data_IF_625103333110
#
_entry.id   IF_625103333110
#
_cell.length_a   1.000
_cell.length_b   1.000
_cell.length_c   1.000
_cell.angle_alpha   90.00
_cell.angle_beta   90.00
_cell.angle_gamma   90.00
#
_symmetry.space_group_name_H-M   'P 1'
#
loop_
_entity.id
_entity.type
_entity.pdbx_description
1 polymer ?
#
# COMPACT_ATOMS: atom_id res chain seq x y z
N UNK A 1 5.58 -20.25 -34.72
CA UNK A 1 5.22 -20.45 -33.23
C UNK A 1 4.58 -21.61 -32.68
N UNK A 2 4.60 -22.11 -31.60
CA UNK A 2 3.58 -23.12 -31.28
C UNK A 2 3.85 -23.19 -29.78
N UNK A 3 2.51 -23.93 -29.43
CA UNK A 3 2.20 -23.72 -28.16
C UNK A 3 1.75 -25.18 -27.80
N UNK A 4 1.82 -25.86 -27.06
CA UNK A 4 2.38 -27.47 -26.47
C UNK A 4 0.95 -27.38 -25.63
N UNK A 5 0.55 -28.61 -26.26
CA UNK A 5 -0.69 -29.04 -25.10
C UNK A 5 -0.56 -28.50 -23.70
N UNK A 6 -1.83 -27.94 -23.09
CA UNK A 6 -1.85 -27.68 -21.51
C UNK A 6 -0.94 -26.53 -21.15
N UNK A 7 -0.19 -26.14 -22.17
CA UNK A 7 0.28 -24.83 -22.00
C UNK A 7 -0.19 -23.83 -21.51
N UNK A 8 0.11 -22.78 -20.64
CA UNK A 8 -0.70 -21.50 -20.19
C UNK A 8 0.16 -20.23 -20.44
N UNK A 9 -1.04 -19.57 -20.59
CA UNK A 9 -0.64 -18.13 -21.19
C UNK A 9 -0.74 -17.02 -20.76
N UNK A 10 -0.35 -16.25 -19.75
CA UNK A 10 -0.57 -15.40 -18.68
C UNK A 10 -1.36 -14.07 -19.62
N UNK A 11 -2.38 -13.27 -18.73
CA UNK A 11 -3.41 -12.78 -19.78
C UNK A 11 -2.82 -11.28 -20.20
N UNK A 12 -1.41 -11.32 -19.94
CA UNK A 12 -0.99 -10.02 -20.74
C UNK A 12 0.57 -10.17 -20.73
N UNK A 13 1.26 -11.60 -21.57
CA UNK A 13 2.27 -12.20 -21.88
C UNK A 13 2.23 -11.93 -23.66
N UNK A 14 3.46 -11.58 -23.79
CA UNK A 14 3.82 -11.46 -25.22
C UNK A 14 4.87 -12.39 -25.56
N UNK A 15 4.33 -13.33 -25.89
CA UNK A 15 5.29 -14.47 -26.22
C UNK A 15 6.05 -14.92 -27.40
N UNK A 16 7.03 -14.25 -27.67
CA UNK A 16 7.99 -14.57 -28.76
C UNK A 16 8.96 -15.74 -29.40
N UNK A 17 8.63 -16.77 -28.41
CA UNK A 17 9.15 -18.59 -28.51
C UNK A 17 8.04 -19.52 -28.33
N UNK A 18 8.69 -20.12 -28.72
CA UNK A 18 7.88 -21.51 -28.59
C UNK A 18 7.46 -21.50 -27.23
N UNK A 19 6.52 -22.26 -27.01
CA UNK A 19 6.09 -22.81 -25.55
C UNK A 19 5.85 -24.24 -25.22
N UNK A 20 7.19 -25.08 -24.21
CA UNK A 20 7.00 -26.41 -24.09
C UNK A 20 5.49 -26.75 -23.72
N UNK A 21 4.84 -28.21 -24.03
CA UNK A 21 3.48 -28.77 -23.02
C UNK A 21 3.55 -28.80 -21.75
N UNK A 22 2.51 -28.21 -21.02
CA UNK A 22 2.34 -28.01 -19.51
C UNK A 22 2.90 -26.72 -18.98
N UNK A 23 4.17 -25.84 -19.91
CA UNK A 23 4.70 -24.84 -19.35
C UNK A 23 3.68 -23.35 -19.77
N UNK A 24 4.04 -23.02 -18.40
CA UNK A 24 3.62 -21.22 -18.33
C UNK A 24 4.33 -20.32 -18.89
N UNK A 25 3.90 -19.40 -19.65
CA UNK A 25 4.78 -18.44 -20.50
C UNK A 25 3.91 -16.93 -19.66
N UNK A 26 4.76 -15.94 -19.06
CA UNK A 26 4.10 -14.74 -18.32
C UNK A 26 5.38 -13.71 -18.68
N UNK A 27 4.50 -12.63 -18.78
CA UNK A 27 4.89 -11.04 -18.91
C UNK A 27 5.65 -10.59 -20.26
N UNK A 28 6.00 -9.26 -20.34
CA UNK A 28 6.70 -8.58 -21.75
C UNK A 28 8.01 -8.22 -21.50
N UNK A 29 8.99 -9.10 -21.81
CA UNK A 29 8.09 -10.01 -23.07
C UNK A 29 8.50 -11.65 -22.03
N UNK A 30 7.74 -12.25 -23.08
CA UNK A 30 7.18 -13.78 -22.23
C UNK A 30 8.88 -14.35 -21.58
N UNK A 31 8.80 -14.92 -20.66
CA UNK A 31 9.34 -15.91 -19.55
C UNK A 31 8.92 -16.79 -19.33
N UNK A 32 9.30 -18.26 -20.12
CA UNK A 32 8.78 -19.68 -19.47
C UNK A 32 9.17 -20.17 -18.66
N UNK A 33 7.94 -20.89 -17.31
CA UNK A 33 8.08 -21.70 -16.56
C UNK A 33 7.95 -22.63 -16.63
N UNK A 34 8.81 -23.84 -16.20
CA UNK A 34 8.26 -25.06 -16.78
C UNK A 34 7.98 -25.27 -15.30
N UNK A 35 6.90 -26.10 -15.18
CA UNK A 35 5.99 -26.60 -13.90
C UNK A 35 7.07 -28.50 -13.60
N UNK A 36 7.72 -27.79 -12.55
CA UNK A 36 8.60 -29.36 -12.37
C UNK A 36 7.43 -29.77 -11.07
N UNK A 37 7.85 -30.99 -11.12
CA UNK A 37 6.84 -32.57 -10.77
C UNK A 37 6.39 -32.16 -9.12
N UNK A 38 5.11 -32.84 -9.04
CA UNK A 38 3.90 -32.23 -8.23
C UNK A 38 4.47 -31.93 -6.45
N UNK A 39 5.52 -32.83 -6.34
CA UNK A 39 6.21 -32.78 -4.84
C UNK A 39 6.51 -31.19 -4.49
N UNK A 40 6.94 -30.33 -5.73
CA UNK A 40 7.92 -29.65 -5.47
C UNK A 40 6.27 -28.62 -5.35
N UNK A 41 5.13 -28.24 -6.01
CA UNK A 41 3.94 -27.58 -6.06
C UNK A 41 3.37 -27.62 -4.60
N UNK A 42 3.37 -28.41 -3.54
CA UNK A 42 3.27 -29.02 -2.37
C UNK A 42 4.14 -27.96 -1.39
N UNK A 43 5.11 -28.08 -1.59
CA UNK A 43 6.30 -27.02 -0.75
C UNK A 43 6.62 -25.67 -1.38
N UNK A 44 6.21 -25.25 -2.32
CA UNK A 44 6.03 -24.04 -2.72
C UNK A 44 4.49 -23.60 -2.46
N UNK A 45 3.29 -23.94 -2.60
CA UNK A 45 2.09 -23.61 -1.87
C UNK A 45 2.09 -22.80 -0.64
N UNK A 46 2.54 -24.07 -0.01
CA UNK A 46 3.04 -23.69 2.08
C UNK A 46 4.01 -22.24 1.62
N UNK A 47 4.89 -22.57 0.97
CA UNK A 47 5.73 -21.23 1.15
C UNK A 47 5.28 -20.10 0.63
N UNK A 48 4.14 -20.21 -0.75
CA UNK A 48 3.43 -18.88 -0.99
C UNK A 48 2.43 -18.43 0.19
N UNK A 49 1.93 -19.30 0.99
CA UNK A 49 1.36 -19.21 1.43
C UNK A 49 2.09 -18.46 2.93
N UNK A 50 3.13 -19.12 3.34
CA UNK A 50 4.57 -18.23 4.12
C UNK A 50 4.90 -17.31 4.03
N UNK A 51 5.56 -17.24 2.71
CA UNK A 51 6.28 -16.04 1.71
C UNK A 51 5.12 -14.85 1.36
N UNK A 52 4.00 -14.76 1.22
CA UNK A 52 3.69 -13.60 1.06
C UNK A 52 3.71 -13.44 -0.35
N UNK A 53 3.06 -14.14 -1.49
CA UNK A 53 2.96 -14.04 -2.65
C UNK A 53 1.57 -12.98 -2.52
N UNK A 54 1.51 -11.60 -2.45
CA UNK A 54 0.34 -11.21 -2.39
C UNK A 54 0.15 -10.23 -3.40
N UNK A 55 -0.59 -10.81 -4.73
CA UNK A 55 -0.48 -10.44 -6.09
C UNK A 55 -1.31 -8.95 -5.81
N UNK A 56 -1.81 -8.74 -4.93
CA UNK A 56 -2.65 -7.57 -4.72
C UNK A 56 -2.21 -6.67 -3.21
N UNK A 57 -0.53 -6.39 -3.19
CA UNK A 57 -0.15 -5.32 -2.08
C UNK A 57 -0.40 -4.87 -1.12
N UNK A 58 -1.55 -6.27 -0.26
CA UNK A 58 -2.43 -5.79 0.95
C UNK A 58 -1.67 -7.20 2.11
N UNK A 59 -0.03 -7.25 2.45
CA UNK A 59 -0.02 -8.17 3.35
C UNK A 59 -0.52 -7.61 4.69
N UNK A 60 -1.56 -7.89 5.39
CA UNK A 60 -2.57 -7.08 6.59
C UNK A 60 -2.06 -6.72 7.96
N UNK A 61 -0.33 -6.30 7.62
CA UNK A 61 0.68 -6.29 8.78
C UNK A 61 1.86 -5.25 8.05
N UNK A 62 1.36 -4.61 7.23
CA UNK A 62 2.02 -3.61 6.85
C UNK A 62 1.04 -2.23 6.67
N UNK A 63 1.62 -0.97 7.61
CA UNK A 63 1.21 -0.48 7.70
C UNK A 63 1.11 0.69 6.51
N UNK A 64 0.17 1.46 5.87
CA UNK A 64 0.18 1.68 4.52
C UNK A 64 1.10 2.88 4.05
N UNK A 65 1.84 2.88 3.54
CA UNK A 65 2.86 3.98 3.16
C UNK A 65 2.46 5.32 3.14
N UNK A 66 1.27 5.43 2.32
CA UNK A 66 0.62 6.47 2.27
C UNK A 66 0.16 7.02 4.14
N UNK A 67 -0.53 5.93 4.73
CA UNK A 67 -0.87 6.60 5.96
C UNK A 67 0.04 6.80 6.99
N UNK A 68 1.41 6.28 6.49
CA UNK A 68 2.72 6.71 7.31
C UNK A 68 3.06 7.78 7.19
N UNK A 69 3.26 8.01 6.30
CA UNK A 69 3.92 9.81 5.53
C UNK A 69 2.92 10.51 6.13
N UNK A 70 1.36 10.27 6.20
CA UNK A 70 0.30 11.10 6.72
C UNK A 70 0.59 11.15 8.18
N UNK A 71 0.46 10.17 8.98
CA UNK A 71 1.03 10.28 10.04
C UNK A 71 2.37 11.47 10.37
N UNK A 72 3.29 11.09 9.81
CA UNK A 72 4.73 12.09 9.96
C UNK A 72 4.29 13.78 9.59
N UNK A 73 3.40 13.95 8.73
CA UNK A 73 3.10 15.15 8.22
C UNK A 73 2.27 15.99 9.31
N UNK A 74 1.13 14.56 10.11
CA UNK A 74 0.82 15.18 11.42
C UNK A 74 1.68 15.57 12.63
N UNK A 75 2.71 14.70 12.97
CA UNK A 75 3.88 15.01 13.86
C UNK A 75 4.41 16.15 13.85
N UNK A 76 4.86 16.68 12.36
CA UNK A 76 4.98 17.85 12.41
C UNK A 76 4.63 19.02 12.75
N UNK A 77 3.17 18.93 11.82
CA UNK A 77 2.27 20.13 12.18
C UNK A 77 2.15 20.52 13.58
N UNK A 78 1.62 19.49 14.06
CA UNK A 78 1.16 19.38 15.57
C UNK A 78 3.17 19.99 16.34
N UNK A 79 4.16 19.96 15.93
CA UNK A 79 5.34 20.76 16.35
C UNK A 79 5.61 22.18 15.50
N UNK A 80 4.68 22.39 14.83
CA UNK A 80 4.60 23.65 13.75
C UNK A 80 4.07 24.73 14.87
N UNK A 81 3.02 23.95 15.04
CA UNK A 81 1.64 24.66 15.76
C UNK A 81 2.38 25.14 17.63
N UNK A 82 2.59 24.05 17.96
CA UNK A 82 3.40 24.72 19.21
C UNK A 82 4.21 25.64 19.09
N UNK A 83 5.67 25.62 17.80
CA UNK A 83 6.32 26.53 17.67
C UNK A 83 5.53 27.94 17.39
N UNK A 84 4.44 28.40 16.77
CA UNK A 84 4.04 29.33 16.24
C UNK A 84 3.43 29.62 17.51
N UNK A 85 2.63 28.77 18.27
CA UNK A 85 2.31 29.50 19.63
C UNK A 85 3.21 30.26 20.72
N UNK A 86 4.33 29.70 20.88
CA UNK A 86 5.57 30.46 21.27
C UNK A 86 6.08 31.91 20.71
N UNK A 87 5.87 31.38 19.70
CA UNK A 87 6.19 32.77 18.54
C UNK A 87 4.88 33.89 18.94
N UNK A 88 4.14 33.32 18.73
CA UNK A 88 2.58 34.39 19.20
C UNK A 88 2.48 35.03 20.76
N UNK A 89 2.99 34.00 21.93
CA UNK A 89 3.38 34.64 23.10
C UNK A 89 4.53 35.56 23.28
N UNK A 90 5.76 34.90 22.15
CA UNK A 90 6.84 36.32 22.49
C UNK A 90 6.87 37.60 21.69
N UNK A 91 5.93 37.41 20.82
CA UNK A 91 5.33 38.67 20.51
C UNK A 91 4.41 39.55 21.11
N UNK A 92 3.44 39.05 21.97
CA UNK A 92 3.04 39.11 22.51
C UNK A 92 3.18 40.07 24.37
N UNK A 93 4.63 39.20 24.36
CA UNK A 93 4.63 40.05 25.21
C UNK A 93 6.04 41.26 24.91
N UNK A 94 6.27 41.54 23.61
CA UNK A 94 6.44 42.69 22.77
C UNK A 94 5.65 43.48 22.43
N UNK A 95 4.26 43.69 22.54
CA UNK A 95 3.30 44.30 22.81
C UNK A 95 2.93 44.34 21.30
N UNK A 96 3.06 43.34 20.46
CA UNK A 96 2.43 43.10 19.36
C UNK A 96 0.61 42.25 19.33
N UNK A 97 -0.13 42.96 19.39
CA UNK A 97 -1.65 42.02 18.67
C UNK A 97 -1.77 41.20 17.52
N UNK A 98 -0.57 40.55 17.42
CA UNK A 98 -0.60 39.87 16.06
C UNK A 98 -1.08 38.24 17.04
N UNK A 99 -2.85 38.04 16.80
CA UNK A 99 -3.30 37.08 17.28
C UNK A 99 -3.55 36.23 15.79
N UNK A 100 -2.43 34.88 15.70
CA UNK A 100 -2.72 33.91 15.51
C UNK A 100 -4.21 33.98 14.31
N UNK A 101 -5.01 34.30 13.41
CA UNK A 101 -6.49 34.07 13.00
C UNK A 101 -6.49 32.54 13.14
N UNK A 102 -8.12 32.33 13.44
CA UNK A 102 -8.48 30.73 13.55
C UNK A 102 -8.25 30.07 12.25
N UNK A 103 -7.67 28.86 12.38
CA UNK A 103 -7.72 28.11 11.49
C UNK A 103 -9.21 27.32 11.15
N UNK A 104 -9.06 27.57 9.75
CA UNK A 104 -10.63 27.01 9.02
C UNK A 104 -11.02 25.77 9.47
N UNK A 105 -12.03 25.56 9.86
CA UNK A 105 -12.93 24.39 10.36
C UNK A 105 -12.72 23.61 9.19
N UNK A 106 -12.34 22.13 9.55
CA UNK A 106 -12.13 20.92 9.01
C UNK A 106 -13.80 20.07 8.73
N UNK A 107 -14.22 20.08 7.38
CA UNK A 107 -15.18 19.91 7.23
C UNK A 107 -15.70 18.11 7.35
N UNK A 108 -16.79 17.98 8.31
CA UNK A 108 -16.76 16.57 9.07
C UNK A 108 -17.20 15.35 7.94
N UNK A 109 -17.90 15.95 6.64
CA UNK A 109 -18.35 15.45 5.64
C UNK A 109 -17.16 14.50 5.03
N UNK A 110 -15.92 14.91 5.02
CA UNK A 110 -14.66 14.13 4.44
C UNK A 110 -14.01 13.15 5.10
N UNK A 111 -14.16 12.97 6.57
CA UNK A 111 -14.14 12.05 7.70
C UNK A 111 -14.83 11.24 8.05
N UNK A 112 -16.10 10.92 7.59
CA UNK A 112 -17.34 10.23 7.82
C UNK A 112 -17.05 8.69 7.32
N UNK A 113 -16.41 8.39 6.35
CA UNK A 113 -15.80 7.00 5.82
C UNK A 113 -14.85 6.39 6.86
N UNK A 114 -13.86 6.97 7.91
CA UNK A 114 -12.71 6.76 9.02
C UNK A 114 -13.67 6.53 10.65
N UNK A 115 -15.00 6.85 10.64
CA UNK A 115 -15.54 6.60 11.78
C UNK A 115 -15.90 4.76 11.60
N UNK A 116 -16.50 4.46 10.18
CA UNK A 116 -17.13 3.09 10.74
C UNK A 116 -16.43 1.89 11.13
N UNK A 117 -15.01 2.26 11.09
CA UNK A 117 -14.05 1.31 11.22
C UNK A 117 -14.35 0.90 12.32
N UNK A 118 -14.15 1.79 13.76
CA UNK A 118 -14.36 1.49 15.24
C UNK A 118 -15.41 0.95 15.92
N UNK A 119 -16.48 0.84 15.27
CA UNK A 119 -17.72 0.02 15.89
C UNK A 119 -17.69 -1.09 16.15
N UNK A 120 -17.30 -2.04 14.88
CA UNK A 120 -16.80 -3.40 14.88
C UNK A 120 -15.65 -4.39 15.94
N UNK A 121 -15.16 -3.99 16.92
CA UNK A 121 -14.49 -4.44 18.13
C UNK A 121 -14.74 -4.60 19.54
N UNK A 122 -16.21 -4.03 19.54
CA UNK A 122 -16.39 -4.45 20.96
C UNK A 122 -18.05 -4.95 20.77
N UNK A 123 -17.90 -6.64 20.41
CA UNK A 123 -19.18 -7.33 20.56
C UNK A 123 -18.61 -8.36 21.73
#
# INVERSE_FOLDING_TARGET
FTVGAGAKIGSNAVVTKAVPAGATAVGIPGRIIVKSDDETEARRKVMAEKLGFDAYGVSGDMPDPIARAIGQMLDHLQAVDGRLEGMCDALGRLGSDYCAKDLPELRNEVFDCVKDAREDTVG
#
